data_IF_385091427732
#
_entry.id   IF_385091427732
#
_cell.length_a   1.000
_cell.length_b   1.000
_cell.length_c   1.000
_cell.angle_alpha   90.00
_cell.angle_beta   90.00
_cell.angle_gamma   90.00
#
_symmetry.space_group_name_H-M   'P 1'
#
loop_
_entity.id
_entity.type
_entity.pdbx_description
1 polymer ?
#
# COMPACT_ATOMS: atom_id res chain seq x y z
N UNK A 1 27.86 53.31 5.27
CA UNK A 1 26.73 52.35 4.95
C UNK A 1 26.33 51.09 5.57
N UNK A 2 26.45 50.67 6.78
CA UNK A 2 26.28 49.52 7.11
C UNK A 2 25.15 48.42 6.60
N UNK A 3 24.98 47.36 5.29
CA UNK A 3 24.33 46.01 4.87
C UNK A 3 23.83 45.84 6.22
N UNK A 4 23.28 45.99 6.82
CA UNK A 4 22.59 45.21 7.56
C UNK A 4 21.70 43.92 7.54
N UNK A 5 22.86 42.57 7.21
CA UNK A 5 22.49 41.38 6.70
C UNK A 5 21.87 40.76 7.92
N UNK A 6 20.46 40.57 7.69
CA UNK A 6 19.00 39.42 8.96
C UNK A 6 19.95 38.19 9.07
N UNK A 7 20.37 37.80 9.86
CA UNK A 7 20.63 36.38 9.89
C UNK A 7 19.46 36.00 11.03
N UNK A 8 19.32 34.87 10.50
CA UNK A 8 18.39 34.24 11.09
C UNK A 8 19.02 33.14 12.07
N UNK A 9 18.72 32.18 13.13
CA UNK A 9 18.97 31.82 14.27
C UNK A 9 18.08 30.71 14.84
N UNK A 10 17.99 29.43 14.90
CA UNK A 10 17.17 28.58 15.44
C UNK A 10 17.77 28.88 17.28
N UNK A 11 16.54 28.95 18.21
CA UNK A 11 16.67 28.80 19.36
C UNK A 11 17.09 27.64 20.11
N UNK A 12 18.04 27.52 21.29
CA UNK A 12 18.45 26.22 22.17
C UNK A 12 17.49 25.12 21.67
N UNK A 13 15.97 25.35 21.65
CA UNK A 13 15.25 24.43 21.81
C UNK A 13 14.57 25.13 19.83
N UNK A 14 14.64 24.22 19.15
CA UNK A 14 13.94 24.58 17.72
C UNK A 14 12.98 24.14 17.47
N UNK A 15 12.32 23.25 18.61
CA UNK A 15 11.12 22.60 18.23
C UNK A 15 10.57 22.33 19.68
N UNK A 16 9.67 22.82 19.71
CA UNK A 16 8.84 22.90 21.33
C UNK A 16 7.73 22.31 20.92
N UNK A 17 7.60 20.75 21.08
CA UNK A 17 5.92 19.92 21.27
C UNK A 17 5.13 20.01 22.15
N UNK A 18 4.30 21.06 22.35
CA UNK A 18 3.15 21.59 23.56
C UNK A 18 2.91 20.05 23.15
N UNK A 19 2.53 19.21 22.68
CA UNK A 19 1.83 17.55 23.18
C UNK A 19 2.46 16.80 22.30
N UNK A 20 2.48 15.39 22.90
CA UNK A 20 2.77 14.52 21.86
C UNK A 20 2.21 14.77 20.62
N UNK A 21 2.37 14.57 19.45
CA UNK A 21 1.61 14.55 18.33
C UNK A 21 0.69 13.06 18.23
N UNK A 22 -0.05 12.97 18.47
CA UNK A 22 -0.81 11.66 18.15
C UNK A 22 -1.52 11.32 17.09
N UNK A 23 -0.93 10.85 15.75
CA UNK A 23 -1.68 10.56 14.70
C UNK A 23 -2.41 9.07 14.50
N UNK A 24 -3.52 8.83 14.47
CA UNK A 24 -3.92 7.87 14.17
C UNK A 24 -3.32 6.98 13.61
N UNK A 25 -3.15 6.88 12.45
CA UNK A 25 -2.26 6.28 11.53
C UNK A 25 -0.90 6.78 11.12
N UNK A 26 -0.38 7.82 12.34
CA UNK A 26 1.07 7.60 12.04
C UNK A 26 1.86 8.09 13.09
N UNK A 27 2.62 7.56 14.01
CA UNK A 27 3.74 7.30 14.79
C UNK A 27 4.66 8.34 14.76
N UNK A 28 4.86 9.57 15.37
CA UNK A 28 6.32 10.33 15.00
C UNK A 28 7.62 9.56 15.67
N UNK A 29 8.27 9.19 14.50
CA UNK A 29 9.65 8.71 15.26
C UNK A 29 10.97 9.46 15.39
N UNK A 30 11.51 10.42 14.37
CA UNK A 30 11.78 11.74 14.73
C UNK A 30 11.92 12.82 13.75
N UNK A 31 12.54 13.77 14.28
CA UNK A 31 12.74 15.11 13.41
C UNK A 31 13.93 16.04 13.55
N UNK A 32 14.17 16.31 12.32
CA UNK A 32 15.45 16.76 11.71
C UNK A 32 15.49 18.08 11.66
N UNK A 33 15.74 19.34 12.34
CA UNK A 33 15.85 20.63 11.56
C UNK A 33 17.55 20.87 11.36
N UNK A 34 17.27 21.25 10.00
CA UNK A 34 18.44 21.69 9.01
C UNK A 34 18.47 23.19 9.43
N UNK A 35 19.87 23.95 9.07
CA UNK A 35 20.07 25.58 8.47
C UNK A 35 20.84 25.15 7.19
N UNK A 36 19.79 25.60 6.19
CA UNK A 36 20.73 25.62 4.35
C UNK A 36 20.92 27.25 4.06
N UNK A 37 21.39 27.57 3.07
CA UNK A 37 21.75 28.82 2.81
C UNK A 37 21.33 28.38 0.97
N UNK A 38 20.39 28.70 0.52
CA UNK A 38 19.80 28.88 -0.44
C UNK A 38 20.94 30.56 -1.05
N UNK A 39 21.46 29.85 -1.97
CA UNK A 39 21.89 31.35 -3.21
C UNK A 39 20.70 31.45 -4.39
N UNK A 40 19.59 32.74 -3.89
CA UNK A 40 18.44 32.88 -5.10
C UNK A 40 19.07 33.45 -6.07
N UNK A 41 19.05 32.96 -7.13
CA UNK A 41 19.57 33.94 -8.37
C UNK A 41 18.18 34.45 -9.10
N UNK A 42 18.17 35.85 -8.21
CA UNK A 42 17.17 36.52 -8.73
C UNK A 42 17.38 37.10 -10.25
N UNK A 43 16.34 37.32 -10.80
CA UNK A 43 16.72 37.06 -12.39
C UNK A 43 16.81 38.93 -12.55
N UNK A 44 16.98 39.43 -13.44
CA UNK A 44 17.76 40.67 -13.92
C UNK A 44 15.87 41.59 -13.66
N UNK A 45 15.47 42.36 -12.94
CA UNK A 45 14.64 43.35 -12.86
C UNK A 45 14.91 44.92 -12.62
N UNK A 46 14.62 45.59 -13.95
CA UNK A 46 15.16 47.09 -13.44
C UNK A 46 14.75 47.78 -12.08
N UNK A 47 15.46 47.79 -11.17
CA UNK A 47 16.20 48.39 -10.28
C UNK A 47 17.49 48.37 -9.79
N UNK A 48 18.06 49.78 -9.82
CA UNK A 48 19.51 50.00 -9.75
C UNK A 48 20.26 48.79 -8.62
N UNK A 49 21.36 48.39 -9.41
CA UNK A 49 22.00 48.26 -8.46
C UNK A 49 21.87 46.81 -7.02
N UNK A 50 21.87 45.70 -7.42
CA UNK A 50 23.22 44.58 -6.97
C UNK A 50 23.12 43.61 -7.52
N UNK A 51 23.98 43.18 -8.37
CA UNK A 51 24.60 41.84 -8.68
C UNK A 51 24.79 41.80 -6.78
N UNK A 52 24.25 40.87 -6.18
CA UNK A 52 24.29 39.93 -5.41
C UNK A 52 23.35 39.23 -4.93
N UNK A 53 24.20 37.74 -5.27
CA UNK A 53 23.88 37.05 -4.65
C UNK A 53 22.92 37.10 -3.49
N UNK A 54 21.85 36.77 -3.42
CA UNK A 54 21.18 37.38 -1.77
C UNK A 54 20.77 35.63 -1.17
N UNK A 55 21.80 35.50 -0.84
CA UNK A 55 21.88 34.29 0.22
C UNK A 55 20.84 34.37 0.83
N UNK A 56 19.54 34.01 0.98
CA UNK A 56 18.10 33.74 1.90
C UNK A 56 18.41 32.48 2.76
N UNK A 57 18.66 32.78 3.88
CA UNK A 57 18.55 31.88 5.13
C UNK A 57 17.27 30.76 4.99
N UNK A 58 16.76 29.67 4.75
CA UNK A 58 16.11 29.22 5.04
C UNK A 58 15.97 28.11 6.15
N UNK A 59 15.01 27.75 7.00
CA UNK A 59 14.85 26.59 7.94
C UNK A 59 14.14 25.55 7.48
N UNK A 60 14.60 24.34 7.75
CA UNK A 60 13.31 23.44 7.30
C UNK A 60 13.55 22.41 8.33
N UNK A 61 12.28 21.95 9.23
CA UNK A 61 12.06 21.01 9.90
C UNK A 61 11.45 20.04 8.86
N UNK A 62 12.08 18.93 9.19
CA UNK A 62 12.10 17.40 8.43
C UNK A 62 10.96 16.41 9.40
N UNK A 63 9.86 16.27 9.23
CA UNK A 63 9.22 15.42 10.56
C UNK A 63 9.38 14.08 9.71
N UNK A 64 9.71 12.71 10.95
CA UNK A 64 9.87 11.17 10.15
C UNK A 64 8.45 10.68 10.53
N UNK A 65 7.64 10.30 9.65
CA UNK A 65 6.56 9.29 11.06
C UNK A 65 6.80 7.86 10.34
N UNK A 66 6.44 7.19 10.52
CA UNK A 66 6.13 5.58 10.64
C UNK A 66 4.91 5.36 10.72
N UNK A 67 4.12 4.52 9.31
CA UNK A 67 2.82 5.03 9.59
C UNK A 67 2.59 3.45 10.46
N UNK A 68 1.07 3.46 10.86
CA UNK A 68 1.09 2.12 11.34
C UNK A 68 -0.77 1.15 11.09
N UNK A 69 0.10 -0.02 9.92
CA UNK A 69 -0.23 -0.50 9.28
C UNK A 69 -0.79 -2.13 9.79
N UNK A 70 -0.57 -2.44 11.44
CA UNK A 70 -0.85 -3.32 12.04
C UNK A 70 -2.18 -4.20 11.76
N UNK A 71 -3.24 -3.50 12.21
CA UNK A 71 -4.47 -3.44 12.20
C UNK A 71 -4.88 -4.28 10.50
N UNK A 72 -5.01 -2.95 10.10
CA UNK A 72 -5.10 -3.09 8.41
C UNK A 72 -4.80 -4.31 8.07
N UNK A 73 -3.33 -4.57 7.94
CA UNK A 73 -3.00 -5.64 7.47
C UNK A 73 -3.40 -6.95 8.16
N UNK A 74 -4.03 -7.44 9.34
CA UNK A 74 -4.63 -8.67 9.81
C UNK A 74 -5.40 -8.64 9.34
N UNK A 75 -6.48 -7.84 9.12
CA UNK A 75 -7.85 -7.98 8.63
C UNK A 75 -7.84 -8.14 7.24
N UNK A 76 -6.49 -7.81 6.46
CA UNK A 76 -6.25 -7.59 4.77
C UNK A 76 -5.73 -9.67 5.06
N UNK A 77 -4.84 -10.18 5.90
CA UNK A 77 -4.31 -11.36 5.99
C UNK A 77 -5.18 -12.67 5.98
N UNK A 78 -6.11 -11.98 7.13
CA UNK A 78 -7.05 -13.68 7.72
C UNK A 78 -7.52 -14.04 6.76
N UNK A 79 -8.54 -13.13 5.66
CA UNK A 79 -9.33 -13.68 4.62
C UNK A 79 -8.38 -14.26 3.33
N UNK A 80 -7.05 -13.96 3.58
CA UNK A 80 -6.03 -14.65 2.57
C UNK A 80 -5.70 -15.95 2.90
N UNK A 81 -5.54 -15.80 4.05
CA UNK A 81 -5.53 -17.11 4.72
C UNK A 81 -6.66 -18.58 4.51
N UNK A 82 -7.35 -17.98 5.26
CA UNK A 82 -8.71 -18.59 4.52
C UNK A 82 -9.27 -19.15 3.11
N UNK A 83 -8.44 -18.39 1.89
CA UNK A 83 -8.45 -18.56 0.61
C UNK A 83 -7.33 -19.83 0.48
N UNK A 84 -6.24 -19.98 1.45
CA UNK A 84 -5.40 -21.17 1.01
C UNK A 84 -6.01 -22.09 1.29
N UNK A 85 -6.60 -21.98 2.40
CA UNK A 85 -7.57 -23.69 3.07
C UNK A 85 -8.28 -23.42 2.56
N UNK A 86 -9.20 -23.10 1.83
CA UNK A 86 -10.54 -23.45 0.70
C UNK A 86 -10.01 -23.62 -0.43
N UNK A 87 -8.70 -23.53 -0.99
CA UNK A 87 -8.24 -23.79 -2.14
C UNK A 87 -7.50 -25.29 -1.60
N UNK A 88 -6.91 -26.24 -0.42
CA UNK A 88 -6.27 -27.01 -0.08
C UNK A 88 -7.67 -28.01 0.10
N UNK A 89 -8.73 -27.43 0.68
CA UNK A 89 -10.45 -28.25 0.91
C UNK A 89 -10.63 -28.71 -0.28
N UNK A 90 -10.31 -28.02 -1.57
CA UNK A 90 -10.99 -28.00 -2.95
C UNK A 90 -10.30 -29.35 -3.47
N UNK A 91 -9.10 -29.98 -2.75
CA UNK A 91 -8.59 -31.55 -3.47
C UNK A 91 -8.60 -32.30 -2.50
N UNK A 92 -9.56 -32.14 -1.48
CA UNK A 92 -9.84 -33.34 -0.23
C UNK A 92 -11.50 -33.47 -0.51
N UNK A 93 -12.31 -33.01 -1.67
CA UNK A 93 -13.22 -32.92 -1.58
C UNK A 93 -14.24 -34.39 -3.00
N UNK A 94 -14.61 -35.38 -2.72
CA UNK A 94 -14.72 -36.30 -3.42
C UNK A 94 -15.98 -36.00 -3.84
N UNK A 95 -16.26 -36.28 -5.41
CA UNK A 95 -17.16 -36.17 -6.40
C UNK A 95 -18.45 -36.68 -6.40
N UNK A 96 -19.24 -36.33 -5.00
CA UNK A 96 -20.53 -36.34 -5.21
C UNK A 96 -21.49 -35.83 -5.41
N UNK A 97 -20.73 -33.85 -5.16
CA UNK A 97 -22.15 -33.30 -5.55
C UNK A 97 -21.11 -31.99 -6.01
N UNK A 98 -21.44 -32.33 -7.78
CA UNK A 98 -20.88 -31.18 -8.17
C UNK A 98 -21.20 -30.05 -8.27
N UNK A 99 -22.50 -29.96 -7.95
CA UNK A 99 -23.13 -28.11 -8.52
C UNK A 99 -22.97 -27.43 -6.80
N UNK A 100 -23.11 -27.97 -5.67
CA UNK A 100 -22.27 -27.58 -4.42
C UNK A 100 -20.67 -27.05 -4.30
N UNK A 101 -20.06 -28.13 -4.67
CA UNK A 101 -18.53 -27.65 -4.83
C UNK A 101 -18.35 -25.89 -5.86
N UNK A 102 -18.85 -26.18 -7.02
CA UNK A 102 -18.46 -25.06 -8.07
C UNK A 102 -19.26 -23.59 -7.30
N UNK A 103 -20.21 -23.42 -6.70
CA UNK A 103 -20.45 -22.65 -5.71
C UNK A 103 -19.88 -21.98 -4.74
N UNK A 104 -19.33 -22.86 -3.91
CA UNK A 104 -18.60 -22.57 -3.11
C UNK A 104 -17.22 -21.82 -3.61
N UNK A 105 -16.60 -22.43 -4.68
CA UNK A 105 -15.41 -21.97 -4.95
C UNK A 105 -15.85 -20.24 -6.10
N UNK A 106 -17.00 -20.56 -6.51
CA UNK A 106 -16.97 -19.06 -7.38
C UNK A 106 -17.34 -18.16 -6.06
N UNK A 107 -18.15 -18.43 -5.16
CA UNK A 107 -18.27 -17.51 -4.01
C UNK A 107 -17.17 -16.81 -3.47
N UNK A 108 -15.93 -17.53 -2.99
CA UNK A 108 -14.99 -17.69 -2.57
C UNK A 108 -14.11 -16.79 -3.51
N UNK A 109 -13.88 -16.66 -4.73
CA UNK A 109 -13.15 -16.07 -5.72
C UNK A 109 -14.17 -14.30 -5.85
N UNK A 110 -15.66 -14.64 -5.73
CA UNK A 110 -16.12 -13.09 -5.72
C UNK A 110 -15.75 -12.42 -4.34
N UNK A 111 -15.65 -13.30 -3.28
CA UNK A 111 -14.64 -12.36 -1.59
C UNK A 111 -13.67 -11.84 -1.90
N UNK A 112 -12.65 -12.43 -2.50
CA UNK A 112 -11.36 -11.98 -2.64
C UNK A 112 -11.18 -11.13 -3.63
N UNK A 113 -12.24 -11.64 -4.83
CA UNK A 113 -11.86 -9.94 -5.54
C UNK A 113 -12.38 -8.91 -5.03
N UNK A 114 -13.83 -8.64 -4.23
CA UNK A 114 -14.47 -7.48 -3.26
C UNK A 114 -13.33 -6.83 -2.07
N UNK A 115 -12.39 -7.89 -1.74
CA UNK A 115 -11.37 -7.68 -0.39
C UNK A 115 -10.46 -6.84 -1.62
N UNK A 116 -10.04 -7.38 -2.61
CA UNK A 116 -8.42 -6.50 -3.36
C UNK A 116 -9.27 -5.07 -3.50
N UNK A 117 -10.18 -4.73 -3.99
CA UNK A 117 -11.27 -3.62 -4.51
C UNK A 117 -11.34 -2.97 -2.92
N UNK A 118 -11.64 -3.18 -1.82
CA UNK A 118 -11.05 -2.92 -0.36
C UNK A 118 -10.33 -2.33 -0.24
N UNK A 119 -9.03 -3.14 -0.34
CA UNK A 119 -7.79 -3.00 -0.29
C UNK A 119 -7.04 -1.49 -1.05
N UNK A 120 -7.48 -1.55 -2.12
CA UNK A 120 -7.33 -0.43 -3.22
C UNK A 120 -7.99 0.34 -3.08
N UNK A 121 -8.83 0.74 -2.20
CA UNK A 121 -9.65 1.96 -1.46
C UNK A 121 -9.05 2.74 -0.76
N UNK A 122 -8.64 1.93 0.90
CA UNK A 122 -7.63 2.31 1.52
C UNK A 122 -6.55 2.60 1.61
N UNK A 123 -5.81 2.08 0.70
CA UNK A 123 -3.96 2.35 0.04
C UNK A 123 -4.51 3.53 -1.20
N UNK A 124 -3.46 4.71 -0.87
CA UNK A 124 -3.20 5.53 -2.28
C UNK A 124 -2.33 4.70 -3.32
N UNK A 125 -3.38 5.08 -4.82
CA UNK A 125 -3.29 4.47 -5.75
C UNK A 125 -1.56 4.36 -5.76
N UNK A 126 -0.75 3.41 -5.60
CA UNK A 126 0.69 3.43 -6.38
C UNK A 126 0.91 3.14 -7.23
N UNK A 127 1.64 3.57 -8.68
CA UNK A 127 1.44 3.10 -9.92
C UNK A 127 2.92 1.82 -9.87
N UNK A 128 3.37 1.32 -9.00
CA UNK A 128 4.28 0.35 -8.34
C UNK A 128 3.69 -0.85 -7.78
N UNK A 129 3.89 -2.19 -7.96
CA UNK A 129 3.65 -3.36 -7.69
C UNK A 129 4.14 -3.51 -6.71
N UNK A 130 2.74 -3.49 -5.46
CA UNK A 130 3.35 -3.37 -4.16
C UNK A 130 3.09 -5.40 -3.55
N UNK A 131 4.09 -5.58 -2.59
CA UNK A 131 4.19 -7.05 -2.08
C UNK A 131 2.54 -7.54 -1.50
N UNK A 132 2.00 -6.59 -1.47
CA UNK A 132 0.43 -6.87 -1.78
C UNK A 132 -0.33 -7.57 -2.60
N UNK A 133 0.03 -7.08 -3.74
CA UNK A 133 -0.55 -7.43 -5.47
C UNK A 133 0.14 -8.75 -5.58
N UNK A 134 1.28 -8.70 -5.74
CA UNK A 134 1.57 -10.16 -5.93
C UNK A 134 1.20 -10.77 -4.95
N UNK A 135 0.91 -11.05 -3.66
CA UNK A 135 0.52 -11.82 -2.83
C UNK A 135 -1.34 -12.51 -3.34
N UNK A 136 -1.71 -10.95 -3.65
CA UNK A 136 -2.96 -11.20 -4.28
C UNK A 136 -2.85 -11.96 -5.76
N UNK A 137 -2.59 -11.58 -6.56
CA UNK A 137 -2.00 -12.50 -7.90
C UNK A 137 -1.88 -13.76 -7.43
N UNK A 138 -1.09 -14.04 -6.32
CA UNK A 138 -1.05 -16.15 -6.16
C UNK A 138 -2.45 -16.26 -5.23
N UNK A 139 -2.73 -15.84 -4.79
CA UNK A 139 -3.88 -15.94 -4.31
C UNK A 139 -5.25 -16.79 -5.80
N UNK A 140 -5.30 -15.38 -6.58
CA UNK A 140 -6.13 -15.55 -7.77
C UNK A 140 -5.80 -16.81 -8.82
N UNK A 141 -4.32 -16.56 -8.85
CA UNK A 141 -3.83 -18.02 -9.63
C UNK A 141 -3.81 -19.36 -9.20
N UNK A 142 -3.93 -19.52 -7.71
CA UNK A 142 -4.43 -20.67 -7.31
C UNK A 142 -5.91 -21.34 -7.28
N UNK A 143 -6.44 -20.10 -7.25
CA UNK A 143 -7.93 -20.42 -7.13
C UNK A 143 -8.50 -20.35 -8.18
N UNK A 144 -7.83 -19.98 -9.32
CA UNK A 144 -8.12 -20.15 -10.72
C UNK A 144 -7.49 -21.63 -11.31
N UNK A 145 -7.07 -21.87 -10.90
CA UNK A 145 -5.91 -23.84 -10.80
C UNK A 145 -6.93 -24.35 -9.94
N UNK A 146 -7.62 -24.21 -9.17
CA UNK A 146 -8.69 -25.03 -8.68
C UNK A 146 -10.21 -25.17 -9.71
N UNK A 147 -10.21 -24.09 -10.23
CA UNK A 147 -11.47 -24.03 -11.27
C UNK A 147 -11.06 -25.18 -12.63
N UNK A 148 -9.92 -25.03 -13.16
CA UNK A 148 -8.97 -25.30 -13.82
C UNK A 148 -9.00 -27.39 -13.73
N UNK A 149 -9.10 -28.13 -12.54
CA UNK A 149 -9.21 -28.97 -12.09
C UNK A 149 -10.10 -28.99 -11.95
N UNK A 150 -11.38 -28.54 -11.56
CA UNK A 150 -12.96 -28.69 -11.54
C UNK A 150 -13.83 -28.95 -13.13
N UNK A 151 -12.83 -27.71 -14.03
CA UNK A 151 -13.38 -28.57 -15.57
C UNK A 151 -12.85 -30.01 -15.79
N UNK A 152 -11.48 -30.43 -15.77
CA UNK A 152 -11.28 -31.99 -16.23
C UNK A 152 -12.05 -33.07 -15.28
N UNK A 153 -12.48 -32.70 -13.74
CA UNK A 153 -13.01 -33.70 -13.21
C UNK A 153 -14.32 -33.92 -13.99
N UNK A 154 -14.77 -32.62 -14.74
CA UNK A 154 -16.37 -32.39 -14.88
C UNK A 154 -16.07 -33.42 -16.58
N UNK A 155 -14.97 -32.99 -16.82
CA UNK A 155 -15.16 -33.94 -18.17
C UNK A 155 -15.10 -35.03 -18.13
N UNK A 156 -13.72 -35.43 -17.44
CA UNK A 156 -13.72 -36.92 -17.04
C UNK A 156 -15.00 -37.59 -16.69
N UNK A 157 -15.93 -37.15 -15.80
CA UNK A 157 -17.01 -37.65 -15.03
C UNK A 157 -18.23 -37.61 -16.50
N UNK A 158 -18.30 -36.54 -17.05
CA UNK A 158 -19.09 -36.47 -18.71
C UNK A 158 -18.77 -37.84 -19.36
N UNK A 159 -17.57 -38.05 -19.60
CA UNK A 159 -16.52 -39.04 -20.44
C UNK A 159 -17.21 -40.56 -19.43
N UNK A 160 -16.90 -40.61 -18.04
CA UNK A 160 -17.69 -42.14 -17.82
C UNK A 160 -18.91 -42.36 -18.03
N UNK A 161 -19.81 -41.37 -17.86
CA UNK A 161 -21.47 -41.18 -18.28
C UNK A 161 -21.40 -41.30 -19.75
N UNK A 162 -20.83 -41.21 -20.74
CA UNK A 162 -21.29 -41.69 -22.16
C UNK A 162 -21.05 -42.59 -22.27
N UNK A 163 -19.77 -43.59 -21.45
CA UNK A 163 -19.54 -44.98 -21.46
C UNK A 163 -20.13 -46.08 -21.34
N UNK A 164 -20.89 -45.27 -20.43
CA UNK A 164 -22.21 -46.51 -19.36
C UNK A 164 -23.29 -46.51 -20.29
N UNK A 165 -24.09 -45.63 -21.32
CA UNK A 165 -25.31 -45.76 -21.83
C UNK A 165 -24.65 -46.55 -22.93
#
# INVERSE_FOLDING_TARGET
>A
MVKEVVQLRWMDEAVTLMKPIQLPDFDLVNFVTKKENLLYPNGYWDQLQASCPTAVNYFQVVFTFKRRYGFYIIQAYVPTYLTIIVSWVSFCMEPKALPARTTVGISSLLALTFQFGNILKNLPRVSYVKAMDVWMLGCISFVFGTMVELAFVCYISRCQNSVRR
#
